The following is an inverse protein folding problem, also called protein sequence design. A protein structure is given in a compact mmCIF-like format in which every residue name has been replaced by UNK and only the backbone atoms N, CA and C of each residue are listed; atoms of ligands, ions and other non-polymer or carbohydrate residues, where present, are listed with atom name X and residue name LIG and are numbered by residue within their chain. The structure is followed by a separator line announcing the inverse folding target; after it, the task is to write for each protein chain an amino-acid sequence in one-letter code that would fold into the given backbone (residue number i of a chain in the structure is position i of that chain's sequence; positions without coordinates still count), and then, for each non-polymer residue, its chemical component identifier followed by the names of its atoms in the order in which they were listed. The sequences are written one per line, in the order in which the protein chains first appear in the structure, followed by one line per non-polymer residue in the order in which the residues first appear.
data_IF_638274780350
#
_entry.id   IF_638274780350
#
_cell.length_a   1.000
_cell.length_b   1.000
_cell.length_c   1.000
_cell.angle_alpha   90.00
_cell.angle_beta   90.00
_cell.angle_gamma   90.00
#
_symmetry.space_group_name_H-M   'P 1'
#
loop_
_entity.id
_entity.type
_entity.pdbx_description
1 polymer ?
#
# COMPACT_ATOMS: atom_id res chain seq x y z
N UNK A 1 -56.59 -57.56 29.16
CA UNK A 1 -57.02 -56.58 29.87
C UNK A 1 -55.78 -55.75 30.78
N UNK A 2 -55.45 -54.96 30.15
CA UNK A 2 -54.30 -54.06 30.96
C UNK A 2 -54.13 -52.56 30.67
N UNK A 3 -54.77 -51.77 31.22
CA UNK A 3 -54.22 -50.35 30.96
C UNK A 3 -53.02 -50.06 31.97
N UNK A 4 -51.87 -49.54 30.98
CA UNK A 4 -50.42 -48.13 31.18
C UNK A 4 -50.95 -46.94 30.93
N UNK A 5 -51.27 -45.91 31.83
CA UNK A 5 -50.74 -44.88 31.32
C UNK A 5 -49.51 -44.26 31.86
N UNK A 6 -48.93 -43.61 30.70
CA UNK A 6 -47.85 -42.15 31.09
C UNK A 6 -47.28 -42.35 31.90
N UNK A 7 -45.83 -42.58 32.31
CA UNK A 7 -45.44 -41.35 32.76
C UNK A 7 -43.91 -40.57 31.87
N UNK A 8 -43.73 -39.10 31.95
CA UNK A 8 -42.98 -38.46 30.83
C UNK A 8 -41.79 -38.29 31.57
N UNK A 9 -40.65 -38.41 30.82
CA UNK A 9 -39.35 -37.83 30.94
C UNK A 9 -38.97 -37.46 29.47
N UNK A 10 -38.65 -36.36 29.50
CA UNK A 10 -37.79 -35.22 28.46
C UNK A 10 -36.72 -34.88 28.61
N UNK A 11 -35.88 -35.71 28.28
CA UNK A 11 -34.26 -35.09 27.86
C UNK A 11 -33.76 -34.63 26.50
N UNK A 12 -33.72 -33.81 25.93
CA UNK A 12 -33.46 -33.34 24.44
C UNK A 12 -32.03 -33.06 24.80
N UNK A 13 -30.71 -33.16 23.91
CA UNK A 13 -29.39 -32.82 23.93
C UNK A 13 -29.36 -32.83 22.53
N UNK A 14 -29.34 -31.25 22.26
CA UNK A 14 -29.16 -30.99 21.30
C UNK A 14 -27.33 -30.22 21.07
N UNK A 15 -26.25 -30.62 20.81
CA UNK A 15 -25.29 -29.62 20.52
C UNK A 15 -24.06 -30.45 19.07
N UNK A 16 -24.24 -30.19 17.92
CA UNK A 16 -23.72 -29.47 17.79
C UNK A 16 -22.30 -29.38 17.51
N UNK A 17 -21.57 -30.25 17.12
CA UNK A 17 -20.27 -30.27 16.33
C UNK A 17 -20.07 -29.10 15.72
N UNK A 18 -19.63 -28.22 16.42
CA UNK A 18 -18.96 -26.93 15.64
C UNK A 18 -17.89 -27.14 14.61
N UNK A 19 -18.26 -26.91 13.25
CA UNK A 19 -17.46 -26.66 12.09
C UNK A 19 -16.49 -25.44 12.51
N UNK A 20 -15.64 -25.08 13.25
CA UNK A 20 -15.01 -24.24 13.76
C UNK A 20 -13.90 -23.76 12.35
N UNK A 21 -14.62 -22.29 11.53
CA UNK A 21 -14.04 -22.39 10.23
C UNK A 21 -12.42 -22.34 10.82
N UNK A 22 -11.23 -22.98 10.50
CA UNK A 22 -10.05 -22.75 10.71
C UNK A 22 -10.15 -20.93 9.80
N UNK A 23 -9.83 -20.47 10.51
CA UNK A 23 -9.45 -19.21 9.76
C UNK A 23 -8.25 -19.44 8.87
N UNK A 24 -7.77 -19.68 7.67
CA UNK A 24 -6.62 -19.05 6.88
C UNK A 24 -6.36 -17.95 7.42
N UNK A 25 -4.89 -17.73 8.72
CA UNK A 25 -4.69 -16.73 8.75
C UNK A 25 -3.05 -16.91 7.64
N UNK A 26 -4.06 -16.40 6.31
CA UNK A 26 -3.04 -16.26 5.20
C UNK A 26 -2.16 -15.26 6.05
N UNK A 27 -0.89 -15.60 6.23
CA UNK A 27 0.35 -14.77 6.38
C UNK A 27 0.41 -13.79 5.81
N UNK A 28 -0.13 -12.38 5.71
CA UNK A 28 0.74 -11.56 5.06
C UNK A 28 2.46 -11.34 4.94
N UNK A 29 2.86 -12.07 4.14
CA UNK A 29 4.31 -12.48 3.91
C UNK A 29 5.33 -10.89 3.96
N UNK A 30 6.26 -10.74 4.58
CA UNK A 30 6.69 -9.64 4.16
C UNK A 30 7.13 -9.28 2.87
N UNK A 31 6.59 -10.20 1.92
CA UNK A 31 7.23 -10.02 0.14
C UNK A 31 5.84 -9.57 -0.13
N UNK A 32 4.55 -9.52 0.58
CA UNK A 32 3.12 -8.55 0.02
C UNK A 32 3.34 -6.76 0.26
N UNK A 33 2.98 -6.18 -0.46
CA UNK A 33 2.82 -5.05 -0.42
C UNK A 33 2.30 -4.48 -1.74
N UNK A 34 1.10 -3.07 -0.45
CA UNK A 34 0.27 -2.10 -1.96
C UNK A 34 0.64 -0.46 -1.59
N UNK A 35 0.75 0.05 -2.33
CA UNK A 35 0.53 1.42 -2.30
C UNK A 35 -0.28 2.20 -2.75
N UNK A 36 -0.91 3.29 -2.36
CA UNK A 36 -2.08 4.40 -2.96
C UNK A 36 -0.66 5.08 -3.55
N UNK A 37 -1.43 5.32 -5.23
CA UNK A 37 -0.97 6.39 -5.90
C UNK A 37 -1.76 8.11 -6.11
N UNK A 38 -1.47 8.89 -6.03
CA UNK A 38 -1.53 10.22 -5.58
C UNK A 38 -3.19 10.72 -5.93
N UNK A 39 -3.67 9.79 -7.11
CA UNK A 39 -4.78 9.59 -7.63
C UNK A 39 -5.76 8.49 -6.70
N UNK A 40 -5.68 8.18 -6.13
CA UNK A 40 -6.36 7.27 -5.17
C UNK A 40 -5.73 5.59 -5.53
N UNK A 41 -5.09 5.22 -6.47
CA UNK A 41 -5.11 3.45 -6.92
C UNK A 41 -4.56 3.01 -6.73
N UNK A 42 -4.48 1.73 -7.21
CA UNK A 42 -3.25 0.75 -6.42
C UNK A 42 -2.26 0.26 -6.94
N UNK A 43 -1.12 0.39 -6.36
CA UNK A 43 0.36 -0.60 -6.71
C UNK A 43 0.37 -1.49 -6.28
N UNK A 44 0.60 -2.85 -6.72
CA UNK A 44 0.80 -3.51 -5.55
C UNK A 44 1.52 -5.16 -6.31
N UNK A 45 2.08 -5.94 -5.20
CA UNK A 45 2.77 -6.97 -4.85
C UNK A 45 1.75 -8.09 -4.26
N UNK A 46 1.30 -9.34 -4.41
CA UNK A 46 0.16 -9.79 -3.76
C UNK A 46 0.31 -11.00 -4.20
N UNK A 47 -0.02 -12.20 -3.42
CA UNK A 47 0.57 -13.50 -4.16
C UNK A 47 -0.98 -13.86 -5.09
N UNK A 48 -1.96 -13.22 -4.62
CA UNK A 48 -3.37 -13.63 -5.45
C UNK A 48 -3.46 -13.03 -6.92
N UNK A 49 -2.49 -12.19 -6.90
CA UNK A 49 -2.59 -11.54 -7.98
C UNK A 49 -1.39 -11.58 -8.92
N UNK A 50 -0.28 -11.70 -8.25
CA UNK A 50 1.60 -12.08 -8.98
C UNK A 50 1.48 -13.14 -9.87
N UNK A 51 0.86 -13.96 -9.87
CA UNK A 51 1.25 -15.39 -11.46
C UNK A 51 0.58 -14.76 -12.41
N UNK A 52 -0.54 -13.98 -12.28
CA UNK A 52 -1.40 -13.47 -13.96
C UNK A 52 -1.04 -12.11 -13.98
N UNK A 53 -0.79 -11.05 -13.20
CA UNK A 53 -0.46 -9.54 -13.29
C UNK A 53 0.84 -8.83 -12.80
N UNK A 54 2.02 -9.87 -12.21
CA UNK A 54 3.27 -9.28 -11.56
C UNK A 54 2.86 -8.12 -10.52
N UNK A 55 3.66 -7.45 -10.57
CA UNK A 55 3.17 -5.93 -10.03
C UNK A 55 2.05 -5.29 -10.80
N UNK A 56 1.43 -4.81 -10.23
CA UNK A 56 0.00 -4.06 -10.86
C UNK A 56 -0.29 -2.95 -10.64
N UNK A 57 -1.07 -1.59 -11.56
CA UNK A 57 -1.90 -0.96 -10.89
C UNK A 57 -3.34 -1.31 -11.01
N UNK A 58 -4.01 -0.89 -10.44
CA UNK A 58 -5.18 -1.43 -10.24
C UNK A 58 -6.37 -0.55 -9.77
N UNK A 59 -7.41 -0.62 -9.38
CA UNK A 59 -8.58 0.36 -8.77
C UNK A 59 -8.38 -0.14 -7.30
N UNK A 60 -8.75 1.07 -6.38
CA UNK A 60 -8.55 0.46 -5.23
C UNK A 60 -10.21 0.03 -4.83
N UNK A 61 -10.06 -1.17 -3.95
CA UNK A 61 -11.49 -2.00 -3.50
C UNK A 61 -12.59 -1.10 -2.52
N UNK A 62 -11.31 -0.25 -2.09
CA UNK A 62 -12.34 0.45 -0.81
C UNK A 62 -12.30 1.78 -1.50
N UNK A 63 -13.09 2.02 -2.68
CA UNK A 63 -13.24 3.50 -3.14
C UNK A 63 -14.50 3.48 -3.85
N UNK A 64 -14.97 3.63 -3.04
CA UNK A 64 -17.00 3.91 -2.74
C UNK A 64 -17.21 4.59 -4.25
N UNK A 65 -16.77 5.42 -5.01
CA UNK A 65 -16.81 6.28 -5.48
C UNK A 65 -17.12 5.31 -7.30
N UNK A 66 -16.38 4.26 -7.27
CA UNK A 66 -16.06 2.97 -8.23
C UNK A 66 -17.67 2.21 -8.75
N UNK A 67 -18.02 2.16 -9.84
CA UNK A 67 -18.92 1.35 -9.60
C UNK A 67 -18.55 -0.43 -9.37
N UNK A 68 -19.60 -1.25 -8.85
CA UNK A 68 -19.38 -2.33 -8.87
C UNK A 68 -18.30 -3.30 -9.43
N UNK A 69 -18.66 -3.07 -10.72
CA UNK A 69 -18.08 -4.32 -11.79
C UNK A 69 -16.75 -3.53 -12.17
N UNK A 70 -16.21 -2.58 -11.67
CA UNK A 70 -14.60 -1.85 -11.36
C UNK A 70 -13.63 -2.47 -10.15
N UNK A 71 -14.34 -3.05 -9.03
CA UNK A 71 -13.80 -3.64 -8.75
C UNK A 71 -12.65 -4.58 -9.02
N UNK A 72 -11.55 -4.45 -8.38
CA UNK A 72 -10.68 -5.70 -9.17
C UNK A 72 -10.07 -5.04 -10.39
N UNK A 73 -10.44 -4.16 -11.07
CA UNK A 73 -10.36 -3.50 -12.69
C UNK A 73 -8.48 -3.42 -12.02
N UNK A 74 -7.79 -4.61 -12.94
CA UNK A 74 -6.57 -4.51 -13.35
C UNK A 74 -6.27 -3.27 -14.68
N UNK A 75 -5.51 -1.76 -14.44
CA UNK A 75 -5.40 -0.93 -15.70
C UNK A 75 -3.88 -1.37 -16.38
N UNK A 76 -3.23 -2.08 -15.54
CA UNK A 76 -1.48 -2.14 -16.02
C UNK A 76 -0.98 -3.17 -15.09
N UNK A 77 -0.61 -4.52 -15.53
CA UNK A 77 -0.16 -5.54 -15.14
C UNK A 77 1.51 -5.45 -15.45
N UNK A 78 2.32 -6.18 -14.76
CA UNK A 78 3.88 -6.36 -15.02
C UNK A 78 4.38 -5.39 -15.14
N UNK A 79 3.83 -4.30 -14.02
CA UNK A 79 4.83 -3.22 -13.89
C UNK A 79 6.18 -3.28 -13.61
N UNK A 80 7.42 -2.47 -14.23
CA UNK A 80 9.06 -2.91 -13.92
C UNK A 80 9.05 -1.20 -13.38
N UNK A 81 8.59 -0.35 -13.80
CA UNK A 81 8.67 1.19 -13.00
C UNK A 81 7.65 1.95 -13.44
N UNK A 82 7.38 3.31 -12.40
CA UNK A 82 6.58 3.98 -12.67
C UNK A 82 7.06 5.58 -12.14
N UNK A 83 6.82 6.33 -12.48
CA UNK A 83 6.67 7.97 -12.24
C UNK A 83 5.26 8.69 -12.18
N UNK A 84 5.18 9.04 -11.03
CA UNK A 84 4.07 10.31 -10.84
C UNK A 84 4.11 11.19 -11.57
N UNK A 85 3.21 11.97 -11.62
CA UNK A 85 3.11 13.36 -12.37
C UNK A 85 1.37 13.82 -12.22
N UNK A 86 0.74 15.25 -11.88
CA UNK A 86 0.28 15.60 -11.36
C UNK A 86 -1.25 15.26 -12.43
N UNK A 87 -1.79 14.54 -11.80
CA UNK A 87 -2.91 13.38 -11.88
C UNK A 87 -2.44 12.41 -12.89
N UNK A 88 -1.35 11.92 -13.19
CA UNK A 88 -0.78 10.85 -14.20
C UNK A 88 0.11 10.00 -13.59
N UNK A 89 0.00 8.61 -14.01
CA UNK A 89 1.09 7.86 -13.60
C UNK A 89 2.17 7.46 -15.24
N UNK A 90 3.03 7.94 -15.64
CA UNK A 90 4.13 7.59 -16.42
C UNK A 90 4.53 5.93 -16.16
N UNK A 91 4.83 4.86 -17.17
CA UNK A 91 5.38 3.48 -16.47
C UNK A 91 5.96 3.20 -17.82
N UNK A 92 6.75 2.15 -17.71
CA UNK A 92 6.89 0.56 -18.30
C UNK A 92 6.37 -0.58 -17.47
N UNK A 93 5.74 -1.16 -18.38
CA UNK A 93 5.32 -2.43 -18.20
C UNK A 93 6.26 -3.94 -18.93
N UNK A 94 5.84 -5.26 -18.83
CA UNK A 94 5.92 -6.03 -19.73
C UNK A 94 5.89 -5.73 -21.26
N UNK A 95 4.64 -5.03 -21.57
CA UNK A 95 4.53 -4.87 -23.14
C UNK A 95 4.71 -3.73 -23.50
N UNK A 96 5.30 -2.99 -22.87
CA UNK A 96 5.83 -1.21 -23.67
C UNK A 96 5.45 -0.14 -22.26
N UNK A 97 6.09 1.14 -23.11
CA UNK A 97 5.62 2.39 -21.92
C UNK A 97 4.08 2.78 -22.14
N UNK A 98 3.61 3.37 -20.55
CA UNK A 98 2.45 3.84 -20.66
C UNK A 98 2.14 5.21 -20.13
N UNK A 99 0.89 5.49 -20.23
CA UNK A 99 0.66 7.20 -19.41
C UNK A 99 -0.82 6.03 -19.27
N UNK A 100 -1.57 6.58 -17.89
CA UNK A 100 -2.23 6.41 -16.82
C UNK A 100 -2.88 7.61 -16.71
N UNK A 101 -4.11 8.13 -16.85
CA UNK A 101 -4.91 9.08 -16.49
C UNK A 101 -5.83 8.41 -15.09
N UNK A 102 -5.21 9.35 -14.00
CA UNK A 102 -5.85 8.55 -12.74
C UNK A 102 -6.80 8.85 -12.49
N UNK A 103 -7.79 10.38 -13.23
CA UNK A 103 -9.18 10.76 -12.88
C UNK A 103 -9.54 9.79 -14.11
N UNK A 104 -9.47 9.72 -15.08
CA UNK A 104 -10.53 9.18 -16.03
C UNK A 104 -10.34 7.71 -16.27
N UNK A 105 -8.92 7.01 -15.28
CA UNK A 105 -8.45 5.83 -15.24
C UNK A 105 -8.50 5.15 -16.61
N UNK A 106 -8.16 5.96 -17.39
CA UNK A 106 -8.20 5.48 -19.37
C UNK A 106 -6.17 5.39 -19.13
N UNK A 107 -6.09 4.19 -19.70
CA UNK A 107 -4.20 4.16 -19.88
C UNK A 107 -4.04 4.38 -21.69
N UNK A 108 -3.04 5.17 -21.97
CA UNK A 108 -2.52 4.88 -23.17
C UNK A 108 -1.18 4.54 -23.06
N UNK A 109 -1.16 3.34 -24.40
CA UNK A 109 -0.01 2.53 -24.58
C UNK A 109 1.08 3.33 -25.68
N UNK A 110 2.43 2.96 -25.04
CA UNK A 110 3.40 3.60 -25.97
C UNK A 110 4.49 2.62 -26.85
N UNK A 111 4.76 2.35 -27.92
CA UNK A 111 6.16 1.32 -28.51
C UNK A 111 7.34 1.98 -27.37
N UNK A 112 7.65 2.64 -27.12
CA UNK A 112 8.82 3.40 -26.59
C UNK A 112 9.02 4.63 -25.35
N UNK A 113 10.17 4.81 -24.88
CA UNK A 113 10.08 5.80 -24.01
C UNK A 113 10.31 7.43 -24.63
N UNK A 114 10.50 7.58 -26.35
CA UNK A 114 10.21 9.02 -26.82
C UNK A 114 9.06 9.49 -27.13
N UNK A 115 8.23 8.40 -27.56
CA UNK A 115 6.62 8.40 -27.90
C UNK A 115 6.00 8.90 -26.44
N UNK A 116 6.49 8.30 -25.29
CA UNK A 116 5.90 8.44 -23.95
C UNK A 116 6.52 9.75 -23.65
N UNK A 117 7.51 10.17 -23.61
CA UNK A 117 8.19 11.73 -23.30
C UNK A 117 7.11 12.54 -23.98
N UNK A 118 7.26 12.43 -25.02
CA UNK A 118 6.63 13.70 -26.29
C UNK A 118 5.32 13.77 -25.87
N UNK A 119 4.23 12.82 -25.23
CA UNK A 119 2.85 12.43 -24.61
C UNK A 119 2.88 13.38 -23.58
N UNK A 120 3.63 13.38 -22.50
CA UNK A 120 3.74 14.05 -21.21
C UNK A 120 4.68 15.50 -21.87
N UNK A 121 4.88 15.82 -22.78
CA UNK A 121 5.09 17.58 -23.29
C UNK A 121 3.88 17.91 -23.93
N UNK A 122 3.33 17.02 -23.99
CA UNK A 122 2.27 17.62 -25.05
C UNK A 122 0.85 17.97 -24.40
N UNK A 123 1.13 16.70 -23.63
CA UNK A 123 0.16 17.50 -22.36
C UNK A 123 0.34 18.08 -20.84
N UNK A 124 1.65 18.92 -21.34
CA UNK A 124 2.51 19.63 -20.18
C UNK A 124 2.23 19.04 -18.92
N UNK A 125 2.30 17.96 -18.42
CA UNK A 125 2.16 17.38 -17.17
C UNK A 125 3.54 17.79 -16.37
N UNK A 126 4.19 18.94 -16.73
CA UNK A 126 4.97 19.79 -16.00
C UNK A 126 6.47 18.29 -15.38
N UNK A 127 6.89 18.49 -14.28
CA UNK A 127 8.09 17.68 -13.48
C UNK A 127 7.51 16.65 -12.66
N UNK A 128 7.88 15.46 -13.32
CA UNK A 128 7.42 14.75 -12.22
C UNK A 128 7.46 15.08 -10.82
N UNK A 129 6.57 14.24 -9.80
CA UNK A 129 6.58 14.20 -8.71
C UNK A 129 7.69 13.36 -7.31
N UNK A 130 7.62 12.57 -8.61
CA UNK A 130 8.42 11.11 -7.66
C UNK A 130 10.13 11.51 -9.16
N UNK A 131 10.96 10.66 -8.53
CA UNK A 131 11.48 9.48 -9.49
C UNK A 131 10.99 8.36 -9.91
N UNK A 132 11.65 7.97 -10.79
CA UNK A 132 11.16 6.32 -11.20
C UNK A 132 11.36 5.70 -10.33
N UNK A 133 10.51 4.86 -9.74
CA UNK A 133 10.27 3.77 -8.74
C UNK A 133 10.01 2.79 -9.36
N UNK A 134 10.22 1.59 -8.64
CA UNK A 134 10.17 0.44 -8.88
C UNK A 134 9.16 -0.87 -8.09
N UNK A 135 9.28 -1.86 -7.82
CA UNK A 135 8.45 -2.39 -7.06
C UNK A 135 9.64 -2.70 -5.94
N UNK A 136 10.60 -2.38 -5.64
CA UNK A 136 11.48 -2.18 -4.32
C UNK A 136 11.24 -1.03 -3.70
N UNK A 137 11.21 -0.03 -4.06
CA UNK A 137 10.62 1.16 -3.76
C UNK A 137 8.85 1.49 -3.58
N UNK A 138 8.29 0.40 -3.89
CA UNK A 138 6.55 -0.17 -3.36
C UNK A 138 6.79 -0.59 -2.51
N UNK A 139 7.51 -1.72 -1.91
CA UNK A 139 8.26 -2.54 -0.95
C UNK A 139 8.34 -1.58 0.16
N UNK A 140 9.38 -0.81 0.28
CA UNK A 140 10.10 0.52 1.13
C UNK A 140 9.09 1.37 1.49
N UNK A 141 7.73 1.99 0.86
CA UNK A 141 6.97 2.83 1.10
C UNK A 141 5.97 1.75 2.09
N UNK A 142 5.37 0.80 1.47
CA UNK A 142 4.30 -0.01 2.31
C UNK A 142 5.14 -0.47 4.04
N UNK A 143 6.15 -0.76 3.97
CA UNK A 143 6.92 -0.66 4.99
C UNK A 143 7.51 0.17 5.89
N UNK A 144 7.59 1.65 5.33
CA UNK A 144 8.33 2.86 5.44
C UNK A 144 8.17 3.23 7.06
N UNK A 145 7.14 3.31 7.85
CA UNK A 145 7.19 3.60 9.41
C UNK A 145 7.76 2.99 10.21
N UNK A 146 7.56 1.88 10.00
CA UNK A 146 8.33 0.67 11.07
C UNK A 146 9.94 0.20 10.71
N UNK A 147 9.90 0.00 9.17
CA UNK A 147 11.27 0.10 8.73
C UNK A 147 12.08 0.32 7.94
N UNK A 148 12.10 1.68 8.32
CA UNK A 148 12.55 2.66 7.36
C UNK A 148 12.59 4.19 8.40
N UNK A 149 11.29 4.69 8.53
CA UNK A 149 11.07 5.74 9.46
C UNK A 149 12.03 5.50 10.88
N UNK A 150 11.47 4.85 11.59
CA UNK A 150 11.59 4.61 13.17
C UNK A 150 13.62 4.45 12.98
N UNK A 151 13.95 3.60 11.89
CA UNK A 151 15.18 3.19 12.16
C UNK A 151 16.23 4.39 11.74
N UNK A 152 15.53 4.95 10.54
CA UNK A 152 16.50 6.01 10.14
C UNK A 152 16.80 7.65 11.17
N UNK A 153 15.66 7.54 12.14
CA UNK A 153 15.40 8.53 13.06
C UNK A 153 16.37 8.26 14.05
N UNK A 154 16.88 7.17 14.27
CA UNK A 154 17.63 6.44 15.63
C UNK A 154 18.97 6.29 14.78
N UNK A 155 18.94 5.94 14.25
CA UNK A 155 20.48 6.33 13.23
C UNK A 155 21.00 7.64 12.86
N UNK A 156 20.30 8.50 13.08
CA UNK A 156 20.70 10.27 12.68
C UNK A 156 20.61 10.81 14.17
N UNK A 157 20.27 10.91 14.93
CA UNK A 157 20.11 11.03 16.27
C UNK A 157 21.22 10.67 17.30
N UNK A 158 21.74 9.43 16.44
CA UNK A 158 23.23 9.06 17.21
C UNK A 158 24.61 9.54 17.14
N UNK A 159 25.11 10.62 18.33
CA UNK A 159 26.47 10.87 17.82
C UNK A 159 27.33 10.00 17.66
N UNK A 160 27.54 9.72 16.15
CA UNK A 160 28.98 9.08 15.86
C UNK A 160 29.58 7.63 16.18
N UNK A 161 28.78 6.72 16.25
CA UNK A 161 29.77 5.55 16.94
C UNK A 161 29.07 3.71 16.89
N UNK A 162 27.35 3.79 17.12
CA UNK A 162 26.69 2.96 16.67
C UNK A 162 26.45 2.04 15.58
N UNK A 163 27.12 0.90 15.25
CA UNK A 163 26.22 0.10 13.74
C UNK A 163 24.87 0.10 14.85
N UNK A 164 23.99 -0.49 13.85
CA UNK A 164 22.98 -0.43 13.87
C UNK A 164 22.62 -1.93 14.48
N UNK A 165 21.95 -2.11 15.32
CA UNK A 165 21.58 -3.43 15.60
C UNK A 165 20.91 -4.75 14.62
N UNK A 166 21.51 -5.44 14.64
CA UNK A 166 21.07 -6.97 13.81
C UNK A 166 19.48 -6.88 13.61
N UNK A 167 19.11 -6.10 12.73
CA UNK A 167 17.54 -6.73 11.94
C UNK A 167 17.15 -5.65 10.69
N UNK A 168 17.31 -6.15 9.78
CA UNK A 168 17.25 -5.72 8.43
C UNK A 168 17.96 -4.96 7.88
N UNK A 169 18.52 -4.70 6.50
CA UNK A 169 19.27 -4.03 5.63
C UNK A 169 20.02 -3.29 6.24
N UNK A 170 21.97 -2.97 5.97
CA UNK A 170 22.21 -1.80 6.36
C UNK A 170 21.82 -0.66 5.95
N UNK A 171 20.42 0.55 6.57
CA UNK A 171 20.25 1.58 6.30
C UNK A 171 22.16 2.44 6.33
N UNK A 172 22.61 3.23 5.41
CA UNK A 172 23.32 4.00 6.00
C UNK A 172 23.01 5.19 6.44
N UNK A 173 23.37 6.00 6.73
CA UNK A 173 23.38 7.53 6.87
C UNK A 173 22.85 8.37 5.75
N UNK A 174 23.36 7.99 4.57
CA UNK A 174 22.54 9.01 3.54
C UNK A 174 21.57 8.37 2.92
N UNK A 175 21.63 6.90 3.01
CA UNK A 175 20.24 6.56 2.40
C UNK A 175 19.41 6.97 3.51
N UNK A 176 19.48 7.05 4.71
CA UNK A 176 18.30 7.72 5.40
C UNK A 176 17.93 9.66 5.51
N UNK A 177 19.07 9.59 5.23
CA UNK A 177 18.78 11.31 4.89
C UNK A 177 18.21 11.67 3.62
N UNK A 178 17.99 10.37 2.88
CA UNK A 178 17.79 10.43 1.40
C UNK A 178 16.18 10.26 1.50
N UNK A 179 15.77 9.37 2.62
CA UNK A 179 14.40 8.62 2.68
C UNK A 179 13.67 9.85 3.51
N UNK A 180 14.50 10.44 4.14
CA UNK A 180 13.45 11.24 4.91
C UNK A 180 13.83 12.68 4.36
N UNK A 181 14.48 12.98 3.22
CA UNK A 181 14.59 14.45 2.78
C UNK A 181 12.71 14.88 2.72
N UNK A 182 12.64 16.16 2.27
CA UNK A 182 11.58 17.15 1.97
C UNK A 182 10.34 16.81 0.72
N UNK A 183 11.42 15.59 -0.13
CA UNK A 183 11.23 15.43 -1.61
C UNK A 183 10.02 14.08 -1.60
N UNK A 184 11.05 13.22 -0.28
CA UNK A 184 10.57 12.06 0.03
C UNK A 184 9.68 11.97 0.66
N UNK A 185 9.27 12.87 1.68
CA UNK A 185 8.24 13.12 2.73
C UNK A 185 7.00 13.82 1.96
N UNK A 186 7.29 14.66 1.11
CA UNK A 186 6.32 15.22 0.50
C UNK A 186 5.53 14.35 -0.58
N UNK A 187 6.08 13.02 -1.02
CA UNK A 187 5.62 12.42 -2.17
C UNK A 187 4.31 11.17 -1.04
N UNK A 188 4.93 10.74 0.15
CA UNK A 188 4.24 10.11 1.29
C UNK A 188 3.04 10.65 1.95
N UNK A 189 2.64 11.93 1.81
CA UNK A 189 1.71 12.73 2.16
C UNK A 189 0.43 12.52 0.98
N UNK A 190 1.19 12.29 0.02
CA UNK A 190 0.57 12.44 -1.16
C UNK A 190 -0.40 11.05 -1.58
N UNK A 191 0.46 9.79 -1.35
CA UNK A 191 0.27 8.65 -1.41
C UNK A 191 -0.23 7.67 -0.05
N UNK A 192 0.48 6.75 0.02
CA UNK A 192 0.05 5.85 0.71
C UNK A 192 -0.31 6.13 2.33
N UNK A 193 0.48 6.88 3.18
CA UNK A 193 1.09 7.40 4.46
C UNK A 193 0.17 8.32 4.40
N UNK A 194 -0.07 9.21 3.53
CA UNK A 194 -0.71 10.84 3.30
C UNK A 194 -2.47 10.07 3.85
N UNK A 195 -2.47 9.67 3.23
CA UNK A 195 -3.81 8.95 3.37
C UNK A 195 -4.20 7.76 4.75
N UNK A 196 -3.20 7.03 4.91
CA UNK A 196 -3.30 6.59 6.00
C UNK A 196 -3.18 7.24 7.88
N UNK A 197 -2.30 8.08 7.89
CA UNK A 197 -2.15 9.24 8.89
C UNK A 197 -3.94 10.16 8.44
N UNK A 198 -4.42 10.93 7.81
CA UNK A 198 -5.46 11.38 7.42
C UNK A 198 -6.29 10.33 8.57
N UNK A 199 -6.35 9.40 8.01
CA UNK A 199 -7.13 8.43 8.55
C UNK A 199 -7.33 8.06 10.06
N UNK A 200 -6.07 7.76 10.30
CA UNK A 200 -5.55 7.95 11.80
C UNK A 200 -6.08 8.77 12.54
N UNK A 201 -5.77 9.53 11.89
CA UNK A 201 -5.82 11.34 12.84
C UNK A 201 -7.14 11.39 13.27
N UNK A 202 -8.25 10.44 12.50
CA UNK A 202 -9.99 10.83 13.01
C UNK A 202 -10.05 9.58 13.32
N UNK A 203 -9.44 8.96 14.22
CA UNK A 203 -9.78 7.62 14.85
C UNK A 203 -9.19 8.43 16.48
N UNK A 204 -10.57 7.45 17.24
CA UNK A 204 -10.51 7.68 18.50
C UNK A 204 -8.67 7.63 19.05
N UNK A 205 -8.45 8.87 20.27
CA UNK A 205 -7.26 8.69 20.65
C UNK A 205 -6.70 7.99 21.06
N UNK A 206 -7.87 6.79 21.99
CA UNK A 206 -7.05 5.73 22.84
C UNK A 206 -6.99 4.63 21.63
N UNK A 207 -7.34 4.59 20.63
CA UNK A 207 -6.59 3.68 19.87
C UNK A 207 -5.60 4.15 18.84
N UNK A 208 -5.26 5.48 19.13
CA UNK A 208 -4.19 6.57 18.10
C UNK A 208 -2.87 5.69 19.67
N UNK A 209 -3.11 5.56 20.68
CA UNK A 209 -2.19 5.35 21.69
C UNK A 209 -1.72 3.67 21.75
N UNK A 210 -2.19 3.11 20.89
CA UNK A 210 -2.11 1.35 20.48
C UNK A 210 -0.83 1.38 19.98
N UNK A 211 -0.77 2.48 18.74
CA UNK A 211 0.49 2.31 17.75
C UNK A 211 1.30 3.41 18.06
N UNK A 212 2.12 3.55 18.60
CA UNK A 212 3.02 5.23 19.33
C UNK A 212 3.84 5.12 17.95
N UNK A 213 4.40 4.35 17.33
CA UNK A 213 5.17 4.42 15.79
C UNK A 213 4.53 5.31 15.08
N UNK A 214 3.54 4.77 14.68
CA UNK A 214 2.43 5.15 13.35
C UNK A 214 2.21 6.69 13.66
N UNK A 215 1.83 7.01 15.44
CA UNK A 215 1.19 8.21 15.70
C UNK A 215 2.47 9.46 15.66
N UNK A 216 3.78 9.02 16.18
CA UNK A 216 4.91 9.87 15.75
C UNK A 216 5.20 9.73 14.84
N UNK A 217 5.17 9.03 13.52
CA UNK A 217 5.38 8.77 12.18
C UNK A 217 3.87 10.10 11.72
N UNK A 218 3.02 9.66 11.74
CA UNK A 218 1.61 10.93 11.48
C UNK A 218 1.82 11.92 11.77
N UNK A 219 1.89 12.24 13.09
CA UNK A 219 2.39 13.76 13.66
C UNK A 219 3.90 14.58 12.34
N UNK A 220 4.63 13.92 12.28
CA UNK A 220 5.68 14.33 11.63
C UNK A 220 5.05 14.75 10.17
N UNK A 221 4.78 13.77 9.59
CA UNK A 221 4.52 13.40 7.90
C UNK A 221 3.55 14.57 7.94
N UNK A 222 2.60 14.90 8.88
CA UNK A 222 1.15 15.82 8.58
C UNK A 222 1.78 17.29 8.98
N UNK A 223 3.05 17.72 9.40
CA UNK A 223 3.16 19.10 10.54
C UNK A 223 3.98 19.86 9.43
N UNK A 224 4.39 19.04 8.21
CA UNK A 224 5.49 19.77 7.53
C UNK A 224 4.55 20.46 6.01
N UNK A 225 4.61 21.45 5.59
CA UNK A 225 3.75 21.08 4.27
C UNK A 225 4.70 21.32 3.06
#
# INVERSE_FOLDING_TARGET
MTSRKTFWMTAALVLSLTFTPQSSRASIGLAEWQVSTPGGNLILHADGWKETYGDCLKADDADVTLPPSQHGQVYVSHLRRWQYYQGYIAGESQTGFFLFNEVSKQVTAFGNELALSQEIADKKLGKPKSNWLTSQDGWTEAWFPEMIWQPCKELLSQSIGRQPGKGFTPLSRAQCHQALSKEALALYRETTWGRQCQRFKATPVSQQQQQPTLQAFCNELLKTP
#
